data_IF_092814694261
#
_entry.id   IF_092814694261
#
_cell.length_a   1.000
_cell.length_b   1.000
_cell.length_c   1.000
_cell.angle_alpha   90.00
_cell.angle_beta   90.00
_cell.angle_gamma   90.00
#
_symmetry.space_group_name_H-M   'P 1'
#
loop_
_entity.id
_entity.type
_entity.pdbx_description
1 polymer ?
#
# COMPACT_ATOMS: atom_id res chain seq x y z
N UNK A 1 -23.55 16.90 -33.27
CA UNK A 1 -24.78 17.85 -32.08
C UNK A 1 -24.89 16.52 -31.36
N UNK A 2 -23.98 16.54 -30.85
CA UNK A 2 -24.29 15.63 -29.46
C UNK A 2 -24.66 16.04 -28.56
N UNK A 3 -25.44 15.27 -27.21
CA UNK A 3 -25.51 16.16 -25.99
C UNK A 3 -25.09 15.37 -24.67
N UNK A 4 -23.97 16.07 -24.31
CA UNK A 4 -23.14 15.79 -22.74
C UNK A 4 -24.70 15.40 -21.69
N UNK A 5 -24.82 14.15 -21.22
CA UNK A 5 -25.48 14.18 -19.98
C UNK A 5 -25.12 14.77 -18.54
N UNK A 6 -25.60 15.35 -17.91
CA UNK A 6 -24.95 15.88 -16.98
C UNK A 6 -24.81 14.57 -15.98
N UNK A 7 -23.67 14.39 -15.09
CA UNK A 7 -23.57 13.38 -14.20
C UNK A 7 -23.54 13.85 -12.81
N UNK A 8 -24.62 14.21 -12.17
CA UNK A 8 -25.32 14.95 -10.47
C UNK A 8 -23.93 13.94 -9.41
N UNK A 9 -23.21 14.15 -8.43
CA UNK A 9 -22.35 13.87 -7.50
C UNK A 9 -23.40 13.92 -6.66
N UNK A 10 -23.82 12.84 -6.18
CA UNK A 10 -24.49 12.28 -5.28
C UNK A 10 -23.33 12.26 -3.84
N UNK A 11 -23.04 12.97 -2.84
CA UNK A 11 -22.28 12.91 -1.12
C UNK A 11 -23.12 12.39 -0.38
N UNK A 12 -22.84 11.41 0.27
CA UNK A 12 -23.56 10.95 1.65
C UNK A 12 -23.23 11.70 2.58
N UNK A 13 -23.96 12.19 3.67
CA UNK A 13 -24.08 13.04 4.54
C UNK A 13 -24.31 11.77 5.37
N UNK A 14 -22.91 11.65 6.39
CA UNK A 14 -22.67 11.04 7.55
C UNK A 14 -23.49 11.48 8.98
N UNK A 15 -24.42 10.94 9.28
CA UNK A 15 -25.38 11.98 10.51
C UNK A 15 -24.72 11.08 11.77
N UNK A 16 -24.02 11.96 12.41
CA UNK A 16 -23.50 11.73 13.85
C UNK A 16 -24.88 11.86 14.66
N UNK A 17 -25.64 10.90 15.78
CA UNK A 17 -25.99 11.13 16.73
C UNK A 17 -25.33 10.29 17.81
N UNK A 18 -25.66 11.09 18.86
CA UNK A 18 -24.94 11.28 19.77
C UNK A 18 -25.90 10.52 21.00
N UNK A 19 -25.81 10.01 21.86
CA UNK A 19 -26.66 9.00 23.06
C UNK A 19 -25.49 9.22 23.94
N UNK A 20 -25.65 10.13 25.40
CA UNK A 20 -25.04 10.14 26.60
C UNK A 20 -25.61 9.17 27.09
N UNK A 21 -24.60 9.17 28.39
CA UNK A 21 -25.00 7.50 29.14
C UNK A 21 -25.89 8.07 30.37
N UNK A 22 -25.47 7.13 31.49
CA UNK A 22 -26.28 7.12 32.35
C UNK A 22 -27.86 6.58 32.87
N UNK A 23 -27.80 5.23 33.22
CA UNK A 23 -28.56 4.73 34.52
C UNK A 23 -28.03 3.31 35.10
N UNK A 24 -27.88 3.36 36.23
CA UNK A 24 -27.56 2.16 37.69
C UNK A 24 -28.63 1.83 37.84
N UNK A 25 -28.73 0.86 38.28
CA UNK A 25 -29.80 0.39 39.23
C UNK A 25 -29.30 -1.34 39.55
N UNK A 26 -29.16 -0.83 41.25
CA UNK A 26 -28.93 -2.24 42.09
C UNK A 26 -29.94 -3.25 42.15
N UNK A 27 -30.04 -3.90 42.64
CA UNK A 27 -30.28 -5.51 43.59
C UNK A 27 -30.49 -6.78 43.49
N UNK A 28 -29.76 -7.55 44.05
CA UNK A 28 -29.37 -7.76 45.74
C UNK A 28 -31.04 -9.13 45.57
N UNK A 29 -30.50 -10.42 46.09
CA UNK A 29 -31.01 -11.18 46.72
C UNK A 29 -31.24 -12.44 45.67
N UNK A 30 -30.44 -13.34 46.08
CA UNK A 30 -30.87 -14.37 47.21
C UNK A 30 -31.46 -16.13 46.43
N UNK A 31 -30.41 -16.85 46.67
CA UNK A 31 -30.53 -18.31 47.03
C UNK A 31 -31.56 -19.75 46.91
N UNK A 32 -31.38 -20.69 45.97
CA UNK A 32 -31.24 -21.58 47.00
C UNK A 32 -30.99 -23.12 45.63
N UNK A 33 -30.26 -23.97 45.97
CA UNK A 33 -30.47 -25.26 45.94
C UNK A 33 -31.10 -26.25 45.55
N UNK A 34 -30.66 -27.18 44.00
CA UNK A 34 -30.12 -28.62 44.72
C UNK A 34 -29.85 -29.35 43.91
N UNK A 35 -28.73 -30.05 43.80
CA UNK A 35 -28.16 -31.42 43.21
C UNK A 35 -28.58 -32.12 41.76
N UNK A 36 -28.07 -32.43 41.06
CA UNK A 36 -27.33 -33.67 41.03
C UNK A 36 -26.51 -33.55 40.08
N UNK A 37 -25.47 -34.71 40.38
CA UNK A 37 -24.43 -34.95 39.56
C UNK A 37 -24.52 -35.56 38.11
N UNK A 38 -23.82 -35.30 37.17
CA UNK A 38 -23.05 -36.60 36.42
C UNK A 38 -21.99 -35.46 35.93
N UNK A 39 -20.97 -36.51 36.59
CA UNK A 39 -19.80 -36.12 35.67
C UNK A 39 -19.36 -36.50 34.52
N UNK A 40 -19.29 -35.35 33.22
CA UNK A 40 -18.77 -35.52 32.62
C UNK A 40 -16.83 -35.68 32.87
N UNK A 41 -16.36 -36.29 31.91
CA UNK A 41 -14.86 -35.45 32.31
C UNK A 41 -14.89 -34.62 31.43
N UNK A 42 -13.60 -34.14 31.97
CA UNK A 42 -12.77 -32.73 31.95
C UNK A 42 -12.10 -32.86 30.63
N UNK A 43 -12.66 -32.84 29.78
CA UNK A 43 -11.76 -32.38 28.43
C UNK A 43 -10.54 -31.88 28.68
N UNK A 44 -9.31 -32.21 29.15
CA UNK A 44 -7.54 -32.21 29.29
C UNK A 44 -7.80 -31.40 27.57
N UNK A 45 -7.34 -29.97 27.90
CA UNK A 45 -6.97 -28.92 26.90
C UNK A 45 -5.53 -29.16 26.63
N UNK A 46 -4.56 -30.17 26.39
CA UNK A 46 -3.54 -30.00 26.02
C UNK A 46 -3.33 -28.83 25.42
N UNK A 47 -2.79 -28.12 25.78
CA UNK A 47 -2.71 -26.98 24.95
C UNK A 47 -1.18 -27.42 24.33
N UNK A 48 -1.05 -27.91 22.87
CA UNK A 48 -0.18 -27.82 21.79
C UNK A 48 0.86 -26.43 21.95
N UNK A 49 2.00 -26.21 22.24
CA UNK A 49 2.77 -25.44 21.80
C UNK A 49 3.00 -25.44 20.79
N UNK A 50 2.14 -24.83 19.62
CA UNK A 50 2.38 -24.54 18.44
C UNK A 50 3.87 -23.41 19.03
N UNK A 51 4.88 -23.75 18.52
CA UNK A 51 5.37 -22.55 18.16
C UNK A 51 5.30 -21.25 16.94
N UNK A 52 3.94 -21.49 16.76
CA UNK A 52 3.76 -19.93 16.56
C UNK A 52 4.78 -18.78 16.23
N UNK A 53 5.81 -18.89 15.22
CA UNK A 53 6.19 -18.02 15.11
C UNK A 53 5.45 -16.65 14.37
N UNK A 54 5.09 -16.46 15.36
CA UNK A 54 4.14 -14.74 15.21
C UNK A 54 5.11 -13.95 14.12
N UNK A 55 4.80 -13.71 12.93
CA UNK A 55 5.58 -12.94 11.99
C UNK A 55 4.40 -11.95 11.85
N UNK A 56 5.38 -11.11 12.88
CA UNK A 56 4.95 -10.07 13.25
C UNK A 56 5.10 -8.92 12.11
N UNK A 57 4.24 -8.22 11.88
CA UNK A 57 4.55 -7.26 10.64
C UNK A 57 5.04 -5.84 11.14
N UNK A 58 6.19 -5.72 10.65
CA UNK A 58 7.73 -4.54 10.65
C UNK A 58 6.86 -3.23 10.14
N UNK A 59 6.38 -2.82 11.19
CA UNK A 59 5.86 -1.12 10.90
C UNK A 59 7.04 -0.24 10.82
N UNK A 60 8.00 -0.64 11.31
CA UNK A 60 9.29 0.35 11.33
C UNK A 60 9.74 0.76 10.03
N UNK A 61 9.97 -0.72 9.27
CA UNK A 61 10.54 -0.79 8.18
C UNK A 61 9.30 -0.05 7.24
N UNK A 62 8.07 -0.58 7.46
CA UNK A 62 6.86 -0.12 6.22
C UNK A 62 7.21 1.63 6.44
N UNK A 63 6.76 1.79 7.62
CA UNK A 63 7.17 3.48 7.85
C UNK A 63 8.38 4.53 6.78
N UNK A 64 9.52 3.18 7.00
CA UNK A 64 10.61 3.87 6.29
C UNK A 64 10.32 3.79 4.86
N UNK A 65 10.07 2.79 4.37
CA UNK A 65 10.30 2.30 2.87
C UNK A 65 9.18 3.29 1.98
N UNK A 66 7.88 3.52 3.07
CA UNK A 66 6.60 4.58 2.46
C UNK A 66 7.55 6.26 2.53
N UNK A 67 8.37 6.66 3.22
CA UNK A 67 8.78 7.81 3.20
C UNK A 67 9.81 7.65 2.35
N UNK A 68 10.87 6.79 2.13
CA UNK A 68 11.54 6.96 0.57
C UNK A 68 10.59 6.97 -0.19
N UNK A 69 9.87 6.44 -0.75
CA UNK A 69 8.87 6.31 -1.68
C UNK A 69 8.16 8.00 -1.90
N UNK A 70 8.22 8.52 -0.61
CA UNK A 70 7.50 9.74 -0.81
C UNK A 70 8.29 10.87 -1.34
N UNK A 71 9.39 10.67 -0.65
CA UNK A 71 10.71 11.69 -1.11
C UNK A 71 10.85 11.36 -2.38
N UNK A 72 11.30 10.31 -3.12
CA UNK A 72 11.64 9.88 -4.67
C UNK A 72 10.51 10.92 -5.02
N UNK A 73 9.21 10.20 -4.71
CA UNK A 73 7.83 11.03 -6.16
C UNK A 73 7.61 12.50 -5.75
N UNK A 74 8.68 12.94 -4.40
CA UNK A 74 8.48 15.00 -4.56
C UNK A 74 9.77 15.29 -5.15
N UNK A 75 10.51 14.68 -5.54
CA UNK A 75 11.68 15.02 -6.54
C UNK A 75 11.29 15.10 -7.46
N UNK A 76 10.45 14.01 -7.94
CA UNK A 76 10.04 14.37 -9.73
C UNK A 76 8.79 15.20 -9.44
N UNK A 77 7.82 15.45 -8.69
CA UNK A 77 7.15 16.50 -8.14
C UNK A 77 7.99 17.87 -8.65
N UNK A 78 9.13 17.97 -7.94
CA UNK A 78 9.96 19.48 -7.78
C UNK A 78 10.54 19.54 -9.30
N UNK A 79 10.49 18.81 -9.82
CA UNK A 79 11.55 18.33 -11.32
C UNK A 79 10.85 19.14 -12.15
N UNK A 80 9.27 18.44 -12.13
CA UNK A 80 7.97 19.13 -13.15
C UNK A 80 7.70 20.67 -13.19
N UNK A 81 7.23 20.76 -11.61
CA UNK A 81 7.54 22.33 -10.97
C UNK A 81 8.57 22.92 -11.67
N UNK A 82 10.02 23.18 -11.42
CA UNK A 82 10.81 23.61 -11.87
C UNK A 82 10.56 23.63 -12.99
N UNK A 83 10.41 23.05 -14.30
CA UNK A 83 10.67 23.05 -15.63
C UNK A 83 9.69 23.62 -15.94
N UNK A 84 8.56 23.76 -15.61
CA UNK A 84 6.85 24.53 -15.95
C UNK A 84 7.62 25.98 -15.63
N UNK A 85 7.55 26.00 -14.43
CA UNK A 85 8.74 27.63 -13.89
C UNK A 85 9.46 28.40 -14.71
N UNK A 86 10.30 27.15 -15.20
CA UNK A 86 11.51 27.76 -16.52
C UNK A 86 10.74 28.08 -17.58
N UNK A 87 9.29 28.07 -17.62
CA UNK A 87 8.60 28.15 -18.79
C UNK A 87 7.43 29.25 -18.51
N UNK A 88 7.89 29.71 -17.39
CA UNK A 88 6.54 30.51 -16.98
C UNK A 88 4.87 30.33 -16.91
N UNK A 89 5.13 29.08 -16.52
CA UNK A 89 4.12 27.83 -16.49
C UNK A 89 4.06 27.81 -15.17
N UNK A 90 2.95 27.17 -14.69
CA UNK A 90 2.43 26.46 -13.28
C UNK A 90 1.72 25.25 -13.44
N UNK A 91 2.21 24.17 -12.24
CA UNK A 91 1.07 22.56 -12.79
C UNK A 91 -0.52 23.16 -12.26
N UNK A 92 -0.62 24.00 -11.23
CA UNK A 92 -1.79 24.31 -11.13
C UNK A 92 -2.74 24.76 -12.01
N UNK A 93 -2.11 25.39 -12.99
CA UNK A 93 -2.38 26.55 -13.97
C UNK A 93 -2.55 25.46 -15.78
N UNK A 94 -2.35 24.58 -15.25
CA UNK A 94 -1.97 23.89 -16.80
C UNK A 94 -3.28 23.44 -16.98
N UNK A 95 -3.73 23.97 -18.69
CA UNK A 95 -4.51 23.29 -19.22
C UNK A 95 -4.42 21.94 -20.02
N UNK A 96 -5.20 20.96 -20.07
CA UNK A 96 -5.55 19.93 -20.54
C UNK A 96 -4.90 19.98 -21.95
N UNK A 97 -5.06 20.93 -22.76
CA UNK A 97 -4.58 21.28 -24.17
C UNK A 97 -3.04 21.77 -24.43
N UNK A 98 -2.46 22.10 -23.08
CA UNK A 98 -1.03 23.15 -22.76
C UNK A 98 -0.46 22.35 -23.51
N UNK A 99 1.13 22.60 -24.43
CA UNK A 99 1.92 21.95 -24.60
C UNK A 99 2.87 22.39 -23.89
N UNK A 100 3.73 21.62 -23.22
CA UNK A 100 4.48 21.11 -22.26
C UNK A 100 5.97 21.00 -22.89
N UNK A 101 7.11 21.97 -23.12
CA UNK A 101 8.20 21.22 -23.93
C UNK A 101 8.86 20.81 -22.55
N UNK A 102 9.85 19.68 -23.24
CA UNK A 102 10.92 18.83 -21.92
C UNK A 102 12.17 19.83 -22.24
N UNK A 103 12.48 20.71 -21.28
CA UNK A 103 14.02 20.82 -21.39
C UNK A 103 15.10 20.07 -21.33
N UNK A 104 16.22 20.35 -21.99
CA UNK A 104 17.72 19.54 -21.80
C UNK A 104 18.07 19.07 -20.39
N UNK A 105 17.81 20.47 -19.48
CA UNK A 105 17.77 20.39 -18.21
C UNK A 105 17.21 19.32 -17.53
N UNK A 106 15.44 19.40 -17.93
CA UNK A 106 14.92 18.77 -17.23
C UNK A 106 14.95 17.49 -17.66
N UNK A 107 15.60 17.12 -19.08
CA UNK A 107 15.69 15.77 -19.23
C UNK A 107 16.93 14.82 -18.62
N UNK A 108 17.89 16.04 -18.51
CA UNK A 108 19.01 14.95 -17.42
C UNK A 108 18.78 14.97 -16.02
N UNK A 109 18.21 15.60 -15.52
CA UNK A 109 17.48 15.46 -13.95
C UNK A 109 16.83 14.09 -14.23
N UNK A 110 15.56 14.30 -15.23
CA UNK A 110 15.11 13.09 -14.70
C UNK A 110 16.08 11.55 -15.23
N UNK A 111 17.14 11.91 -16.09
CA UNK A 111 18.01 10.58 -16.32
C UNK A 111 18.36 10.01 -15.04
N UNK A 112 18.98 11.02 -14.52
CA UNK A 112 19.52 10.64 -12.75
C UNK A 112 18.67 9.96 -11.82
N UNK A 113 17.23 10.56 -11.85
CA UNK A 113 16.51 10.01 -11.02
C UNK A 113 15.98 8.94 -11.41
N UNK A 114 16.03 8.32 -12.78
CA UNK A 114 15.27 6.87 -13.24
C UNK A 114 16.82 5.88 -13.63
N UNK A 115 17.98 6.47 -13.78
CA UNK A 115 18.95 6.01 -14.17
C UNK A 115 18.97 4.72 -13.23
N UNK A 116 20.35 3.79 -13.34
CA UNK A 116 20.51 2.72 -12.71
C UNK A 116 20.94 3.37 -11.11
N UNK A 117 21.50 4.07 -10.58
CA UNK A 117 21.56 4.41 -9.19
C UNK A 117 20.54 5.60 -8.68
N UNK A 118 19.42 5.64 -9.47
CA UNK A 118 18.55 6.49 -9.32
C UNK A 118 17.62 6.35 -8.20
N UNK A 119 16.74 6.88 -7.56
CA UNK A 119 15.60 6.60 -6.50
C UNK A 119 14.46 5.89 -7.38
N UNK A 120 14.73 6.56 -8.36
CA UNK A 120 13.16 6.21 -9.51
C UNK A 120 13.81 4.62 -10.27
N UNK A 121 14.98 4.34 -10.57
CA UNK A 121 15.37 3.71 -10.64
C UNK A 121 14.81 1.88 -11.03
N UNK A 122 14.81 1.63 -12.40
CA UNK A 122 13.72 0.22 -12.06
C UNK A 122 14.65 -0.92 -10.70
N UNK A 123 15.99 -0.80 -10.18
CA UNK A 123 16.53 -1.05 -9.12
C UNK A 123 16.44 -0.92 -7.74
N UNK A 124 16.20 0.19 -7.68
CA UNK A 124 16.02 0.91 -6.56
C UNK A 124 14.11 0.98 -6.40
N UNK A 125 13.26 0.94 -7.02
CA UNK A 125 11.73 0.49 -6.68
C UNK A 125 11.98 -1.12 -6.92
N UNK A 126 12.13 -2.04 -7.58
CA UNK A 126 12.14 -3.47 -7.57
C UNK A 126 12.63 -3.55 -6.11
N UNK A 127 13.58 -2.74 -5.38
CA UNK A 127 13.99 -3.61 -4.28
C UNK A 127 13.03 -3.36 -3.17
N UNK A 128 12.74 -1.88 -2.87
CA UNK A 128 11.52 -1.07 -2.14
C UNK A 128 10.31 -1.89 -2.16
N UNK A 129 9.65 -2.43 -3.51
CA UNK A 129 8.53 -3.30 -3.70
C UNK A 129 8.85 -4.59 -2.62
N UNK A 130 9.81 -5.75 -2.91
CA UNK A 130 10.03 -6.72 -2.42
C UNK A 130 10.26 -6.51 -1.03
N UNK A 131 11.12 -5.22 -0.26
CA UNK A 131 11.12 -5.04 1.13
C UNK A 131 9.90 -4.81 1.68
N UNK A 132 8.96 -3.87 0.36
CA UNK A 132 7.88 -3.82 1.66
C UNK A 132 6.59 -5.19 1.43
N UNK A 133 6.64 -6.30 0.86
CA UNK A 133 6.13 -6.88 0.79
C UNK A 133 6.34 -8.17 2.09
N UNK A 134 7.65 -8.14 1.86
CA UNK A 134 8.46 -8.96 3.13
C UNK A 134 7.94 -7.86 4.76
N UNK A 135 8.30 -6.86 4.58
CA UNK A 135 7.57 -5.90 5.76
C UNK A 135 6.12 -6.40 6.24
N UNK A 136 5.60 -6.68 5.30
CA UNK A 136 4.16 -6.72 5.41
C UNK A 136 3.76 -7.93 5.39
N UNK A 137 4.09 -9.26 5.27
CA UNK A 137 3.90 -10.13 5.51
C UNK A 137 4.59 -10.62 7.05
N UNK A 138 5.95 -9.77 7.86
CA UNK A 138 6.84 -10.24 8.54
C UNK A 138 7.43 -11.36 8.44
N UNK A 139 7.91 -11.21 7.02
CA UNK A 139 8.82 -12.66 6.52
C UNK A 139 8.09 -13.83 6.29
N UNK A 140 7.03 -13.95 6.30
CA UNK A 140 6.06 -14.91 6.39
C UNK A 140 5.92 -15.37 5.23
N UNK A 141 6.59 -16.39 4.58
CA UNK A 141 6.65 -17.05 3.53
C UNK A 141 5.69 -17.89 2.74
N UNK A 142 4.68 -18.36 3.52
CA UNK A 142 3.74 -19.08 3.09
C UNK A 142 2.29 -17.99 2.71
N UNK A 143 2.74 -16.74 2.86
CA UNK A 143 1.66 -15.37 2.11
C UNK A 143 2.29 -15.31 0.77
N UNK A 144 3.59 -16.04 0.56
CA UNK A 144 4.20 -15.78 -0.78
C UNK A 144 2.97 -15.47 -2.04
N UNK A 145 2.30 -16.35 -2.07
CA UNK A 145 1.27 -16.56 -3.06
C UNK A 145 0.15 -14.85 -3.76
N UNK A 146 0.04 -14.77 -1.79
CA UNK A 146 -1.24 -13.35 -1.77
C UNK A 146 0.01 -12.55 -2.59
N UNK A 147 0.82 -12.22 -1.64
CA UNK A 147 1.73 -10.84 -2.50
C UNK A 147 2.27 -11.22 -3.73
N UNK A 148 2.77 -11.99 -3.99
CA UNK A 148 2.54 -12.06 -5.75
C UNK A 148 1.76 -11.60 -6.74
N UNK A 149 0.68 -12.15 -6.17
CA UNK A 149 -0.88 -11.77 -6.54
C UNK A 149 -0.79 -10.54 -6.43
N UNK A 150 -0.97 -9.73 -5.19
CA UNK A 150 -0.89 -8.50 -5.62
C UNK A 150 -0.14 -7.44 -5.68
N UNK A 151 1.69 -7.89 -6.18
CA UNK A 151 1.91 -7.08 -7.01
C UNK A 151 1.83 -7.33 -8.04
N UNK A 152 1.12 -8.35 -9.28
CA UNK A 152 0.87 -8.59 -10.38
C UNK A 152 -0.26 -7.91 -10.46
N UNK A 153 -0.87 -7.55 -9.53
CA UNK A 153 -2.19 -6.52 -9.83
C UNK A 153 -2.36 -5.21 -9.56
N UNK A 154 -1.23 -4.66 -8.97
CA UNK A 154 -0.65 -3.34 -9.35
C UNK A 154 0.28 -2.99 -10.23
N UNK A 155 0.63 -3.73 -11.13
CA UNK A 155 1.33 -3.54 -12.27
C UNK A 155 0.37 -3.38 -13.52
N UNK A 156 -0.57 -4.41 -13.52
CA UNK A 156 -1.94 -4.25 -14.51
C UNK A 156 -2.75 -3.24 -14.25
N UNK A 157 -3.00 -3.05 -12.70
CA UNK A 157 -3.72 -1.93 -12.67
C UNK A 157 -3.17 0.09 -13.26
N UNK A 158 -1.86 -0.25 -13.29
CA UNK A 158 -1.17 1.23 -13.66
C UNK A 158 -1.30 1.06 -14.86
N UNK A 159 -0.73 -0.30 -15.92
CA UNK A 159 -1.11 -0.45 -17.25
C UNK A 159 -2.18 -0.09 -17.58
N UNK A 160 -3.38 -0.53 -17.03
CA UNK A 160 -4.55 0.26 -17.71
C UNK A 160 -4.43 1.57 -17.29
N UNK A 161 -3.70 2.32 -16.47
CA UNK A 161 -4.04 3.77 -16.34
C UNK A 161 -3.33 4.40 -17.27
N UNK A 162 -2.08 3.67 -17.98
CA UNK A 162 -0.89 4.41 -17.94
C UNK A 162 -1.64 4.01 -19.88
N UNK A 163 -2.06 3.13 -20.32
CA UNK A 163 -2.55 2.59 -21.52
C UNK A 163 -1.38 1.78 -22.40
N UNK A 164 -0.76 0.99 -21.70
CA UNK A 164 0.54 0.70 -21.26
C UNK A 164 1.47 0.85 -20.22
N UNK A 165 2.50 -0.17 -19.85
CA UNK A 165 3.26 0.32 -18.91
C UNK A 165 4.52 1.04 -19.82
N UNK A 166 5.93 1.78 -19.52
CA UNK A 166 7.06 2.19 -20.03
C UNK A 166 7.97 0.64 -19.73
N UNK A 167 9.29 0.87 -20.50
CA UNK A 167 10.08 -0.14 -20.53
C UNK A 167 10.89 -0.18 -19.30
N UNK A 168 10.94 1.15 -18.66
CA UNK A 168 11.08 1.24 -16.76
C UNK A 168 10.29 0.43 -16.21
N UNK A 169 8.82 0.77 -16.54
CA UNK A 169 8.23 -0.04 -15.51
C UNK A 169 8.28 -1.32 -15.77
N UNK A 170 8.12 -2.05 -16.98
CA UNK A 170 8.49 -3.04 -17.23
C UNK A 170 9.72 -4.09 -16.79
N UNK A 171 10.88 -3.58 -16.68
CA UNK A 171 12.54 -3.77 -16.17
C UNK A 171 12.01 -3.79 -14.91
N UNK A 172 11.22 -3.02 -14.31
CA UNK A 172 10.87 -2.84 -12.26
C UNK A 172 10.19 -4.03 -12.07
N UNK A 173 9.28 -4.74 -13.12
CA UNK A 173 8.24 -5.60 -12.94
C UNK A 173 9.12 -7.09 -13.08
N UNK A 174 9.73 -7.19 -13.84
CA UNK A 174 10.84 -8.31 -13.86
C UNK A 174 11.99 -8.33 -12.55
N UNK A 175 12.70 -7.37 -12.59
CA UNK A 175 13.37 -7.31 -11.20
C UNK A 175 12.83 -7.58 -10.31
N UNK A 176 11.50 -6.86 -9.74
CA UNK A 176 10.79 -7.02 -8.64
C UNK A 176 10.38 -8.84 -8.51
N UNK A 177 10.16 -9.63 -9.68
CA UNK A 177 9.59 -11.00 -9.50
C UNK A 177 10.52 -11.78 -9.65
N UNK A 178 11.84 -11.33 -10.27
CA UNK A 178 13.40 -12.08 -9.71
C UNK A 178 13.44 -12.07 -8.45
N UNK A 179 13.82 -10.84 -7.88
CA UNK A 179 13.96 -10.99 -6.06
C UNK A 179 13.27 -11.24 -5.37
N UNK A 180 11.34 -11.15 -5.28
CA UNK A 180 10.23 -11.84 -4.32
C UNK A 180 10.98 -13.63 -4.83
N UNK A 181 11.36 -13.95 -5.64
CA UNK A 181 11.44 -15.05 -5.94
C UNK A 181 12.84 -15.77 -5.86
N UNK A 182 13.77 -14.94 -5.51
CA UNK A 182 14.78 -15.49 -4.91
C UNK A 182 14.29 -15.44 -2.99
N UNK A 183 13.82 -14.23 -2.65
CA UNK A 183 13.66 -14.44 -1.14
C UNK A 183 12.64 -15.47 -1.26
N UNK A 184 11.71 -15.92 -1.96
CA UNK A 184 11.22 -17.20 -1.69
C UNK A 184 12.01 -18.60 -1.62
N UNK A 185 12.67 -18.44 -1.74
CA UNK A 185 13.41 -19.86 -2.37
C UNK A 185 14.99 -19.91 -1.52
N UNK A 186 15.08 -18.60 -0.80
CA UNK A 186 16.05 -18.28 0.17
C UNK A 186 15.53 -19.45 1.59
N UNK A 187 16.68 -20.42 2.17
CA UNK A 187 16.21 -21.51 2.79
C UNK A 187 16.42 -20.48 4.52
#
# INVERSE_FOLDING_TARGET
>A
MMKVENIQRTTPVVTTENVDPEKKIDSKAEAKETQTAKETPAAVYEKTERKETSHVYDKNTILKLKRESQEAHSQLIRLVQEMLRRQGKSLELLGDDEIVEIDETARLEAQELIGPNGPLGAEAVSQRLVDFAIAISGGDKSKAEALRSAIDQGFKEAEKILGGLPDISKETYRLTMEKFDAWVNEE
#
